data_IF_972393211421
#
_entry.id   IF_972393211421
#
_cell.length_a   1.000
_cell.length_b   1.000
_cell.length_c   1.000
_cell.angle_alpha   90.00
_cell.angle_beta   90.00
_cell.angle_gamma   90.00
#
_symmetry.space_group_name_H-M   'P 1'
#
loop_
_entity.id
_entity.type
_entity.pdbx_description
1 polymer ?
#
# COMPACT_ATOMS: atom_id res chain seq x y z
N UNK A 1 -25.82 -38.49 -0.95
CA UNK A 1 -24.59 -39.52 -0.67
C UNK A 1 -23.87 -39.01 -1.67
N UNK A 2 -23.60 -38.28 -2.66
CA UNK A 2 -22.20 -38.23 -3.81
C UNK A 2 -21.68 -36.77 -3.18
N UNK A 3 -21.98 -35.93 -3.02
CA UNK A 3 -21.85 -34.60 -2.16
C UNK A 3 -20.62 -34.56 -0.75
N UNK A 4 -20.85 -35.34 0.07
CA UNK A 4 -20.07 -35.42 1.14
C UNK A 4 -18.81 -36.21 0.89
N UNK A 5 -18.82 -36.91 -0.02
CA UNK A 5 -17.34 -37.72 -0.65
C UNK A 5 -17.10 -36.52 -1.19
N UNK A 6 -17.30 -35.61 -2.28
CA UNK A 6 -16.84 -34.71 -3.08
C UNK A 6 -16.45 -33.69 -2.01
N UNK A 7 -16.61 -33.20 -1.16
CA UNK A 7 -16.40 -32.26 0.05
C UNK A 7 -15.53 -33.02 0.71
N UNK A 8 -15.15 -33.95 0.97
CA UNK A 8 -14.01 -34.58 1.87
C UNK A 8 -12.81 -34.42 1.11
N UNK A 9 -12.93 -35.25 -0.53
CA UNK A 9 -11.73 -34.90 -1.16
C UNK A 9 -11.53 -33.55 -1.42
N UNK A 10 -12.40 -32.26 -1.52
CA UNK A 10 -11.43 -31.06 -1.50
C UNK A 10 -11.20 -30.32 -0.74
N UNK A 11 -11.39 -31.45 0.94
CA UNK A 11 -10.79 -30.64 2.10
C UNK A 11 -9.46 -31.71 2.16
N UNK A 12 -9.14 -32.78 1.74
CA UNK A 12 -7.95 -33.70 1.32
C UNK A 12 -6.83 -32.87 0.38
N UNK A 13 -7.43 -32.41 -0.48
CA UNK A 13 -6.78 -31.89 -0.80
C UNK A 13 -6.16 -30.67 -0.55
N UNK A 14 -6.89 -30.01 0.43
CA UNK A 14 -6.28 -28.62 0.83
C UNK A 14 -5.03 -28.88 1.86
N UNK A 15 -5.71 -30.09 2.51
CA UNK A 15 -4.78 -30.07 3.55
C UNK A 15 -3.84 -31.24 3.47
N UNK A 16 -3.63 -31.99 2.01
CA UNK A 16 -2.57 -31.95 1.57
C UNK A 16 -1.65 -31.21 0.98
N UNK A 17 -1.90 -30.02 0.54
CA UNK A 17 -1.39 -29.10 -0.08
C UNK A 17 -0.24 -28.43 1.04
N UNK A 18 -1.23 -27.59 2.42
CA UNK A 18 -0.56 -27.45 3.62
C UNK A 18 0.37 -28.34 4.29
N UNK A 19 0.29 -29.47 4.44
CA UNK A 19 1.02 -30.40 4.61
C UNK A 19 2.41 -30.09 4.14
N UNK A 20 2.17 -30.94 2.68
CA UNK A 20 3.28 -30.59 1.64
C UNK A 20 4.07 -29.57 1.46
N UNK A 21 3.96 -27.94 1.82
CA UNK A 21 4.31 -26.81 1.93
C UNK A 21 4.90 -26.15 2.74
N UNK A 22 4.24 -26.93 3.96
CA UNK A 22 4.22 -26.37 5.52
C UNK A 22 3.57 -24.77 5.34
N UNK A 23 2.26 -24.84 5.46
CA UNK A 23 1.42 -23.15 5.26
C UNK A 23 0.84 -23.36 6.84
N UNK A 24 1.02 -22.78 7.74
CA UNK A 24 0.62 -22.50 8.92
C UNK A 24 -0.51 -22.00 8.94
N UNK A 25 -1.52 -23.63 9.89
CA UNK A 25 -2.93 -23.71 9.47
C UNK A 25 -4.03 -22.42 10.11
N UNK A 26 -3.27 -21.42 10.66
CA UNK A 26 -4.00 -20.21 11.12
C UNK A 26 -4.24 -19.42 9.84
N UNK A 27 -4.06 -19.73 8.89
CA UNK A 27 -4.18 -19.55 7.58
C UNK A 27 -5.58 -19.20 6.82
N UNK A 28 -6.04 -20.56 7.93
CA UNK A 28 -7.35 -21.10 7.27
C UNK A 28 -8.13 -19.96 7.47
N UNK A 29 -7.65 -19.47 8.65
CA UNK A 29 -8.61 -18.67 9.57
C UNK A 29 -8.67 -16.98 9.05
N UNK A 30 -7.68 -16.78 8.23
CA UNK A 30 -7.50 -15.03 7.85
C UNK A 30 -8.63 -14.87 6.49
N UNK A 31 -9.53 -13.77 6.60
CA UNK A 31 -10.14 -13.12 5.32
C UNK A 31 -9.91 -13.12 3.98
N UNK A 32 -8.35 -13.72 3.80
CA UNK A 32 -7.65 -13.70 2.35
C UNK A 32 -8.01 -15.26 1.81
N UNK A 33 -8.03 -15.97 2.75
CA UNK A 33 -8.14 -17.51 2.43
C UNK A 33 -9.82 -17.61 2.18
N UNK A 34 -10.49 -16.94 2.88
CA UNK A 34 -11.73 -17.62 2.52
C UNK A 34 -12.57 -16.59 1.61
N UNK A 35 -11.91 -15.41 1.45
CA UNK A 35 -11.88 -14.75 -0.04
C UNK A 35 -11.54 -15.40 -1.51
N UNK A 36 -10.46 -15.87 -1.19
CA UNK A 36 -9.82 -16.68 -2.14
C UNK A 36 -10.93 -18.06 -2.75
N UNK A 37 -11.22 -18.65 -1.36
CA UNK A 37 -12.31 -19.90 -2.25
C UNK A 37 -13.68 -19.28 -2.75
N UNK A 38 -13.83 -18.15 -1.89
CA UNK A 38 -15.24 -17.42 -2.62
C UNK A 38 -15.20 -17.43 -3.99
N UNK A 39 -13.83 -16.80 -4.16
CA UNK A 39 -13.38 -15.83 -5.93
C UNK A 39 -13.40 -17.82 -6.56
N UNK A 40 -13.10 -18.45 -5.93
CA UNK A 40 -12.83 -19.72 -7.08
C UNK A 40 -14.13 -20.43 -6.87
N UNK A 41 -14.88 -20.76 -6.18
CA UNK A 41 -16.38 -21.11 -6.55
C UNK A 41 -17.07 -20.52 -7.32
N UNK A 42 -16.77 -19.30 -7.21
CA UNK A 42 -17.54 -18.84 -8.33
C UNK A 42 -16.82 -17.87 -9.50
N UNK A 43 -15.37 -18.74 -10.05
CA UNK A 43 -14.59 -18.53 -10.72
C UNK A 43 -15.64 -19.29 -12.59
N UNK A 44 -15.47 -18.46 -13.82
CA UNK A 44 -16.34 -19.11 -15.48
C UNK A 44 -15.32 -20.45 -14.78
N UNK A 45 -16.29 -21.61 -15.66
CA UNK A 45 -16.17 -22.54 -15.86
C UNK A 45 -14.60 -23.35 -17.03
N UNK A 46 -14.03 -23.70 -16.30
CA UNK A 46 -12.50 -23.77 -17.26
C UNK A 46 -11.59 -22.79 -16.50
N UNK A 47 -12.15 -21.86 -15.31
CA UNK A 47 -10.93 -21.03 -14.85
C UNK A 47 -9.45 -22.16 -14.55
N UNK A 48 -8.28 -21.63 -14.90
CA UNK A 48 -6.81 -21.94 -14.75
C UNK A 48 -6.13 -21.07 -13.33
N UNK A 49 -6.33 -21.42 -12.54
CA UNK A 49 -4.85 -21.37 -11.33
C UNK A 49 -3.83 -20.42 -12.41
N UNK A 50 -3.21 -19.33 -11.38
CA UNK A 50 -1.84 -18.87 -11.64
C UNK A 50 -0.68 -19.53 -11.83
N UNK A 51 0.57 -19.43 -12.70
CA UNK A 51 1.30 -20.50 -12.92
C UNK A 51 2.46 -19.50 -11.44
N UNK A 52 3.79 -20.12 -11.30
CA UNK A 52 4.42 -19.45 -10.62
C UNK A 52 4.98 -18.30 -11.09
N UNK A 53 5.37 -18.05 -12.49
CA UNK A 53 5.97 -16.87 -12.80
C UNK A 53 5.58 -15.71 -12.97
N UNK A 54 3.54 -15.82 -13.18
CA UNK A 54 2.33 -14.77 -13.33
C UNK A 54 2.32 -14.43 -11.33
N UNK A 55 2.79 -15.59 -10.99
CA UNK A 55 2.32 -14.76 -9.16
C UNK A 55 3.20 -13.86 -8.42
N UNK A 56 4.89 -14.46 -9.26
CA UNK A 56 5.83 -13.74 -8.24
C UNK A 56 6.32 -12.54 -8.85
N UNK A 57 5.38 -12.09 -10.51
CA UNK A 57 5.86 -10.74 -11.59
C UNK A 57 4.21 -9.87 -11.18
N UNK A 58 3.77 -9.97 -12.35
CA UNK A 58 2.52 -9.43 -12.47
C UNK A 58 1.46 -9.53 -11.47
N UNK A 59 0.81 -10.52 -11.00
CA UNK A 59 -0.09 -9.89 -10.04
C UNK A 59 0.44 -9.43 -8.61
N UNK A 60 2.00 -9.60 -8.12
CA UNK A 60 2.88 -9.39 -7.07
C UNK A 60 2.50 -7.66 -7.29
N UNK A 61 3.24 -7.22 -8.51
CA UNK A 61 3.00 -6.06 -8.66
C UNK A 61 1.80 -5.25 -8.55
N UNK A 62 0.57 -6.25 -9.37
CA UNK A 62 -1.04 -5.40 -9.75
C UNK A 62 -1.24 -5.50 -7.87
N UNK A 63 -1.17 -5.66 -7.00
CA UNK A 63 -1.51 -6.24 -5.32
C UNK A 63 -0.57 -4.87 -5.01
N UNK A 64 0.59 -4.38 -5.70
CA UNK A 64 1.40 -3.75 -4.65
C UNK A 64 0.78 -2.12 -5.12
N UNK A 65 0.41 -1.91 -6.32
CA UNK A 65 -0.22 -0.94 -6.85
C UNK A 65 -1.57 -0.50 -6.07
N UNK A 66 -1.93 -1.58 -6.02
CA UNK A 66 -3.56 -1.52 -5.59
C UNK A 66 -3.42 -0.83 -4.11
N UNK A 67 -2.33 -1.54 -3.47
CA UNK A 67 -1.69 -1.19 -1.57
C UNK A 67 -1.17 0.39 -2.11
N UNK A 68 -0.96 0.81 -2.75
CA UNK A 68 0.24 1.82 -3.01
C UNK A 68 -1.51 2.68 -3.48
N UNK A 69 -2.48 2.33 -3.70
CA UNK A 69 -3.64 3.39 -4.52
C UNK A 69 -4.25 3.52 -2.92
N UNK A 70 -4.75 2.40 -1.97
CA UNK A 70 -5.12 2.40 -0.83
C UNK A 70 -4.62 3.45 0.09
N UNK A 71 -3.18 3.53 0.05
CA UNK A 71 -2.72 4.34 1.07
C UNK A 71 -2.19 5.68 0.46
N UNK A 72 -2.31 5.96 -0.90
CA UNK A 72 -2.58 7.19 -1.46
C UNK A 72 -3.65 7.86 -1.23
N UNK A 73 -4.92 7.40 -0.76
CA UNK A 73 -6.04 8.20 -0.16
C UNK A 73 -5.88 8.39 0.85
N UNK A 74 -5.38 7.76 1.65
CA UNK A 74 -4.71 7.94 2.90
C UNK A 74 -3.29 9.13 3.66
N UNK A 75 -2.64 8.70 2.77
CA UNK A 75 -1.96 9.59 2.71
C UNK A 75 -2.13 11.12 2.43
N UNK A 76 -3.27 11.37 1.40
CA UNK A 76 -3.81 12.60 1.24
C UNK A 76 -4.45 13.01 2.88
N UNK A 77 -5.24 12.29 3.20
CA UNK A 77 -5.76 13.06 4.80
C UNK A 77 -4.79 12.67 5.72
N UNK A 78 -3.31 12.41 5.72
CA UNK A 78 -2.18 12.60 6.85
C UNK A 78 -2.14 14.20 7.36
N UNK A 79 -1.94 15.28 6.28
CA UNK A 79 -1.86 16.77 6.33
C UNK A 79 -2.57 17.00 7.65
N UNK A 80 -3.93 16.59 7.96
CA UNK A 80 -5.19 17.11 8.82
C UNK A 80 -4.84 15.78 9.88
N UNK A 81 -4.52 14.82 9.55
CA UNK A 81 -4.21 13.97 10.80
C UNK A 81 -3.26 12.54 10.72
N UNK A 82 -2.22 13.58 11.81
CA UNK A 82 -1.07 12.76 11.81
C UNK A 82 -1.07 10.80 11.79
N UNK A 83 -0.18 10.43 11.15
CA UNK A 83 0.35 9.05 11.70
C UNK A 83 1.50 8.49 12.88
N UNK A 84 0.35 7.43 13.03
CA UNK A 84 1.13 7.05 13.83
C UNK A 84 1.31 5.63 13.93
N UNK A 85 2.54 5.10 13.33
CA UNK A 85 3.03 3.77 13.18
C UNK A 85 3.61 2.58 13.87
N UNK A 86 2.07 1.54 14.79
CA UNK A 86 2.73 0.67 15.89
C UNK A 86 3.14 -0.46 15.34
N UNK A 87 4.26 -0.63 15.82
CA UNK A 87 5.30 -1.93 15.79
C UNK A 87 4.91 -2.64 16.62
N UNK A 88 5.33 -3.91 17.28
CA UNK A 88 4.55 -4.54 18.60
C UNK A 88 5.86 -4.04 19.44
N UNK A 89 5.04 -3.58 20.29
CA UNK A 89 5.53 -3.17 22.00
C UNK A 89 6.45 -1.75 21.72
N UNK A 90 6.74 -1.06 20.61
CA UNK A 90 7.12 0.16 20.39
C UNK A 90 6.51 1.11 19.61
N UNK A 91 5.94 2.01 19.76
CA UNK A 91 5.37 3.57 18.86
C UNK A 91 6.71 4.22 18.86
N UNK A 92 6.54 4.15 17.14
CA UNK A 92 6.78 5.31 16.62
C UNK A 92 6.25 6.28 15.79
N UNK A 93 6.32 7.69 17.20
CA UNK A 93 5.32 8.38 16.56
C UNK A 93 6.78 9.02 15.51
N UNK A 94 5.75 9.12 14.01
CA UNK A 94 6.71 10.11 13.08
C UNK A 94 5.67 11.09 12.91
N UNK A 95 6.41 12.17 13.97
CA UNK A 95 5.69 13.54 13.29
C UNK A 95 6.09 13.74 12.21
N UNK A 96 4.60 13.37 11.24
CA UNK A 96 4.53 14.10 9.54
C UNK A 96 3.99 15.30 9.85
N UNK A 97 5.25 16.25 9.87
CA UNK A 97 5.17 17.94 9.59
C UNK A 97 4.56 17.85 8.42
N UNK A 98 3.66 18.19 7.60
CA UNK A 98 3.22 18.32 6.27
C UNK A 98 4.50 19.58 6.50
N UNK A 99 5.11 19.26 5.31
CA UNK A 99 5.97 20.09 4.66
C UNK A 99 5.85 20.50 3.09
N UNK A 100 4.60 20.71 2.79
CA UNK A 100 3.93 21.37 1.48
C UNK A 100 4.00 22.82 1.73
N UNK A 101 3.59 23.17 2.91
CA UNK A 101 3.49 24.75 3.23
C UNK A 101 5.31 25.17 3.76
N UNK A 102 5.93 24.36 3.67
CA UNK A 102 7.34 25.14 4.26
C UNK A 102 7.98 25.01 2.82
N UNK A 103 7.34 23.91 1.99
CA UNK A 103 8.24 24.58 0.54
C UNK A 103 7.66 24.91 -0.43
N UNK A 104 6.31 25.38 -0.30
CA UNK A 104 5.79 26.19 -0.99
C UNK A 104 6.16 27.86 -0.47
N UNK A 105 6.13 28.03 1.32
CA UNK A 105 7.13 29.07 1.25
C UNK A 105 8.04 29.27 1.29
N UNK A 106 9.43 28.15 1.42
CA UNK A 106 10.47 28.20 0.68
C UNK A 106 10.65 28.60 -0.55
N UNK A 107 9.65 28.30 -1.49
CA UNK A 107 9.69 28.43 -2.66
C UNK A 107 9.39 29.96 -3.15
N UNK A 108 8.60 30.61 -2.34
CA UNK A 108 7.96 31.75 -2.22
C UNK A 108 9.07 32.98 -2.09
N UNK A 109 9.74 32.70 -1.13
CA UNK A 109 11.08 33.36 -0.14
C UNK A 109 12.01 33.37 -1.10
N UNK A 110 12.18 32.45 -1.77
CA UNK A 110 13.33 32.18 -3.04
C UNK A 110 13.05 32.84 -4.30
N UNK A 111 11.77 33.04 -4.36
CA UNK A 111 11.08 34.03 -5.72
C UNK A 111 11.27 35.38 -5.41
N UNK A 112 10.88 35.14 -4.20
CA UNK A 112 10.83 37.09 -3.59
C UNK A 112 12.21 37.76 -3.59
N UNK A 113 13.61 36.78 -3.27
CA UNK A 113 14.80 36.81 -3.08
C UNK A 113 15.38 37.04 -4.76
N UNK A 114 14.79 36.27 -5.43
CA UNK A 114 15.35 36.42 -6.72
C UNK A 114 14.59 37.40 -7.40
N UNK A 115 13.50 37.67 -7.58
CA UNK A 115 12.97 39.07 -8.37
C UNK A 115 13.91 40.24 -7.63
N UNK A 116 14.15 40.20 -6.16
CA UNK A 116 14.50 41.29 -5.66
C UNK A 116 16.06 41.21 -5.82
N UNK A 117 16.64 40.39 -6.93
CA UNK A 117 18.31 40.34 -7.48
C UNK A 117 18.23 40.97 -8.79
N UNK A 118 17.29 40.52 -10.00
CA UNK A 118 16.58 40.82 -11.53
C UNK A 118 16.05 42.45 -11.74
N UNK A 119 15.75 42.66 -10.47
CA UNK A 119 15.51 44.13 -10.60
C UNK A 119 16.33 45.00 -9.29
N UNK A 120 17.55 45.43 -10.24
CA UNK A 120 18.73 46.15 -9.54
C UNK A 120 18.02 47.48 -8.68
N UNK A 121 17.29 47.07 -7.22
CA UNK A 121 17.19 48.32 -6.27
C UNK A 121 18.52 48.77 -5.93
N UNK A 122 19.03 49.85 -6.97
CA UNK A 122 19.50 50.97 -6.96
C UNK A 122 19.31 51.70 -5.72
N UNK A 123 19.49 51.01 -4.32
CA UNK A 123 19.60 51.92 -3.01
C UNK A 123 20.44 53.11 -3.36
N UNK A 124 20.06 53.96 -3.76
CA UNK A 124 21.01 55.52 -3.87
C UNK A 124 21.30 56.04 -2.47
N UNK A 125 21.84 55.44 -1.71
CA UNK A 125 22.41 56.02 -0.51
C UNK A 125 23.51 57.27 -1.26
N UNK A 126 22.61 58.52 -1.44
CA UNK A 126 23.44 59.65 -1.29
C UNK A 126 23.29 60.31 0.10
N UNK A 127 24.98 60.50 0.35
CA UNK A 127 25.43 60.78 2.09
C UNK A 127 25.02 62.51 2.01
N UNK A 128 24.67 63.36 2.86
CA UNK A 128 24.88 64.63 3.29
C UNK A 128 22.94 65.34 2.54
#
# INVERSE_FOLDING_TARGET
MFDAHAREDVAAAIARCYYAHGIPFNVVKGPQFQEMLYVINNAPKGYVPPKYERLRTSLLDKERSRIDSLLGTLRNEWPTCGVSIVSGCKAMFVNGYDCSEIEHTSRNIADILLKANDHKIIVNNSSL
#
